data_IF_786739983623
#
_entry.id   IF_786739983623
#
_cell.length_a   1.000
_cell.length_b   1.000
_cell.length_c   1.000
_cell.angle_alpha   90.00
_cell.angle_beta   90.00
_cell.angle_gamma   90.00
#
_symmetry.space_group_name_H-M   'P 1'
#
loop_
_entity.id
_entity.type
_entity.pdbx_description
1 polymer ?
#
# COMPACT_ATOMS: atom_id res chain seq x y z
N UNK A 1 -17.11 25.44 -2.94
CA UNK A 1 -18.16 24.23 -2.43
C UNK A 1 -17.42 24.24 -1.05
N UNK A 2 -17.79 24.28 -0.11
CA UNK A 2 -17.24 24.33 1.74
C UNK A 2 -17.35 23.06 2.11
N UNK A 3 -16.15 22.34 2.08
CA UNK A 3 -15.76 20.62 2.41
C UNK A 3 -15.83 20.77 3.64
N UNK A 4 -17.23 20.71 4.86
CA UNK A 4 -17.11 20.26 6.29
C UNK A 4 -16.08 18.89 6.61
N UNK A 5 -15.36 19.49 7.23
CA UNK A 5 -14.43 18.06 7.45
C UNK A 5 -15.26 17.34 8.35
N UNK A 6 -15.25 15.99 8.17
CA UNK A 6 -15.80 14.77 8.53
C UNK A 6 -14.43 14.12 9.71
N UNK A 7 -14.99 13.94 10.95
CA UNK A 7 -14.39 12.79 11.76
C UNK A 7 -14.66 11.68 12.15
N UNK A 8 -14.21 10.46 11.93
CA UNK A 8 -14.14 9.52 12.47
C UNK A 8 -13.23 8.75 13.28
N UNK A 9 -13.82 7.90 14.17
CA UNK A 9 -12.61 7.40 15.18
C UNK A 9 -12.71 6.06 15.55
N UNK A 10 -11.67 5.57 16.39
CA UNK A 10 -11.34 4.33 16.61
C UNK A 10 -11.28 3.24 15.41
N UNK A 11 -12.00 2.32 15.56
CA UNK A 11 -12.13 0.69 15.29
C UNK A 11 -12.52 1.04 13.63
N UNK A 12 -13.49 2.33 13.35
CA UNK A 12 -14.11 2.38 11.95
C UNK A 12 -13.31 2.98 11.38
N UNK A 13 -12.78 3.97 11.97
CA UNK A 13 -11.74 5.09 11.07
C UNK A 13 -10.47 3.88 10.50
N UNK A 14 -9.90 2.62 11.47
CA UNK A 14 -8.76 2.06 11.35
C UNK A 14 -9.25 1.27 10.30
N UNK A 15 -10.56 0.18 10.24
CA UNK A 15 -10.98 -0.71 9.42
C UNK A 15 -11.32 -0.15 7.84
N UNK A 16 -11.93 1.53 7.32
CA UNK A 16 -12.36 2.34 6.55
C UNK A 16 -10.83 2.01 5.89
N UNK A 17 -9.75 2.70 6.91
CA UNK A 17 -8.54 2.91 5.91
C UNK A 17 -7.67 1.61 5.69
N UNK A 18 -8.11 0.72 6.22
CA UNK A 18 -7.96 -0.69 5.90
C UNK A 18 -8.22 -1.25 4.49
N UNK A 19 -9.85 -0.99 4.56
CA UNK A 19 -10.21 -1.34 2.69
C UNK A 19 -9.50 -0.57 2.15
N UNK A 20 -9.62 0.59 2.36
CA UNK A 20 -9.06 1.26 1.12
C UNK A 20 -7.37 1.00 1.15
N UNK A 21 -7.05 0.44 1.56
CA UNK A 21 -5.34 -0.29 1.17
C UNK A 21 -5.75 -1.18 0.56
N UNK A 22 -6.56 -2.32 0.79
CA UNK A 22 -6.50 -3.20 0.39
C UNK A 22 -7.15 -3.08 -0.74
N UNK A 23 -7.86 -2.39 -1.25
CA UNK A 23 -8.76 -2.02 -2.70
C UNK A 23 -7.37 -2.18 -3.70
N UNK A 24 -6.48 -1.16 -3.50
CA UNK A 24 -5.43 -0.75 -4.14
C UNK A 24 -4.25 -2.01 -4.05
N UNK A 25 -3.99 -2.29 -2.94
CA UNK A 25 -2.97 -3.28 -2.91
C UNK A 25 -3.27 -4.67 -3.61
N UNK A 26 -4.59 -5.04 -3.62
CA UNK A 26 -5.36 -5.94 -4.34
C UNK A 26 -5.25 -5.89 -5.61
N UNK A 27 -5.60 -4.90 -6.19
CA UNK A 27 -5.30 -4.41 -7.66
C UNK A 27 -4.02 -4.55 -7.92
N UNK A 28 -3.16 -3.82 -7.32
CA UNK A 28 -1.74 -4.03 -7.88
C UNK A 28 -1.17 -5.15 -7.44
N UNK A 29 -1.31 -6.50 -6.64
CA UNK A 29 -1.10 -7.78 -6.24
C UNK A 29 -0.96 -8.42 -7.54
N UNK A 30 -2.18 -8.34 -8.38
CA UNK A 30 -2.30 -9.08 -9.93
C UNK A 30 -1.20 -9.01 -10.81
N UNK A 31 -0.55 -7.94 -11.08
CA UNK A 31 0.78 -7.58 -11.74
C UNK A 31 1.76 -8.32 -11.41
N UNK A 32 1.88 -9.03 -10.13
CA UNK A 32 3.41 -9.52 -9.66
C UNK A 32 3.73 -10.24 -10.21
N UNK A 33 4.97 -10.23 -10.53
CA UNK A 33 6.13 -11.30 -10.39
C UNK A 33 5.91 -11.99 -12.45
N UNK A 34 6.18 -13.28 -12.53
CA UNK A 34 6.64 -13.80 -13.95
C UNK A 34 5.47 -14.38 -14.30
N UNK A 35 3.88 -14.67 -13.32
CA UNK A 35 2.64 -14.45 -13.92
C UNK A 35 1.83 -13.50 -13.78
N UNK A 36 2.36 -12.30 -13.69
CA UNK A 36 1.62 -11.19 -13.57
C UNK A 36 0.41 -10.89 -14.68
N UNK A 37 -0.61 -10.64 -14.15
CA UNK A 37 -1.56 -10.11 -15.61
C UNK A 37 -1.79 -8.41 -15.75
N UNK A 38 -2.14 -8.20 -16.99
CA UNK A 38 -2.45 -7.34 -16.81
C UNK A 38 -3.75 -6.62 -16.35
N UNK A 39 -4.03 -5.16 -16.02
CA UNK A 39 -5.20 -4.54 -15.21
C UNK A 39 -5.63 -3.83 -16.47
N UNK A 40 -7.29 -3.79 -16.43
CA UNK A 40 -7.77 -2.92 -17.56
C UNK A 40 -8.50 -1.85 -16.47
N UNK A 41 -7.73 -0.67 -16.89
CA UNK A 41 -8.29 0.64 -16.01
C UNK A 41 -9.60 1.11 -17.09
N UNK A 42 -10.67 1.74 -16.45
CA UNK A 42 -11.58 2.04 -17.53
C UNK A 42 -11.22 3.88 -17.15
N UNK A 43 -11.44 4.48 -18.48
CA UNK A 43 -11.45 5.72 -18.76
C UNK A 43 -12.88 6.53 -18.48
N UNK A 44 -12.72 8.04 -17.96
CA UNK A 44 -14.06 8.53 -18.32
C UNK A 44 -14.17 8.72 -19.43
N UNK A 45 -13.18 9.37 -20.39
CA UNK A 45 -13.08 9.56 -21.86
C UNK A 45 -12.17 8.91 -22.60
N UNK A 46 -12.60 8.52 -23.26
CA UNK A 46 -11.11 7.64 -24.33
C UNK A 46 -11.13 5.78 -24.32
N UNK A 47 -10.50 5.07 -24.39
CA UNK A 47 -10.30 3.57 -24.67
C UNK A 47 -9.50 3.39 -23.40
N UNK A 48 -10.37 1.89 -22.59
CA UNK A 48 -9.65 1.43 -21.28
C UNK A 48 -7.99 1.48 -21.60
N UNK A 49 -7.49 1.63 -20.64
CA UNK A 49 -6.10 1.76 -20.50
C UNK A 49 -5.49 -0.22 -19.80
N UNK A 50 -4.43 -0.38 -20.59
CA UNK A 50 -4.05 -1.62 -20.30
C UNK A 50 -2.88 -1.74 -19.94
N UNK A 51 -2.76 -2.00 -18.55
CA UNK A 51 -0.83 -2.12 -18.38
C UNK A 51 -0.92 -3.10 -17.53
N UNK A 52 0.57 -3.35 -17.33
CA UNK A 52 0.98 -4.01 -15.73
C UNK A 52 1.93 -3.67 -14.89
N UNK A 53 1.64 -1.92 -15.47
CA UNK A 53 2.75 -1.65 -14.37
C UNK A 53 1.89 -0.96 -13.03
N UNK A 54 2.34 -1.58 -11.77
CA UNK A 54 2.13 -1.52 -10.86
C UNK A 54 1.76 -0.10 -9.99
N UNK A 55 2.87 0.84 -10.52
CA UNK A 55 2.14 2.13 -10.88
C UNK A 55 1.24 2.65 -10.96
N UNK A 56 1.10 2.93 -11.85
CA UNK A 56 -0.02 3.30 -13.25
C UNK A 56 -1.12 2.45 -12.51
N UNK A 57 -1.59 1.57 -12.09
CA UNK A 57 -2.79 0.72 -11.53
C UNK A 57 -2.50 1.58 -10.08
N UNK A 58 -1.86 2.25 -9.28
CA UNK A 58 -2.28 2.60 -8.09
C UNK A 58 -2.47 4.05 -8.02
N UNK A 59 -2.48 5.01 -8.98
CA UNK A 59 -2.60 5.99 -9.25
C UNK A 59 -3.86 6.14 -9.77
N UNK A 60 -4.10 5.62 -10.93
CA UNK A 60 -5.84 5.47 -11.44
C UNK A 60 -6.87 5.43 -10.37
N UNK A 61 -6.65 4.60 -9.48
CA UNK A 61 -7.62 4.05 -8.17
C UNK A 61 -8.19 4.98 -7.26
N UNK A 62 -9.53 5.63 -7.54
CA UNK A 62 -9.78 6.20 -6.57
C UNK A 62 -11.06 6.08 -5.76
N UNK A 63 -11.60 5.80 -4.38
CA UNK A 63 -13.42 5.72 -4.35
C UNK A 63 -14.11 6.93 -3.69
N UNK A 64 -14.91 6.31 -3.72
CA UNK A 64 -16.23 7.23 -3.18
C UNK A 64 -16.23 7.54 -1.47
N UNK A 65 -15.36 6.74 -1.20
CA UNK A 65 -15.93 6.63 0.47
C UNK A 65 -14.16 7.58 0.82
N UNK A 66 -14.82 8.91 1.22
CA UNK A 66 -13.54 9.81 1.80
C UNK A 66 -13.06 9.14 2.63
N UNK A 67 -13.24 8.26 3.83
CA UNK A 67 -12.14 7.57 4.43
C UNK A 67 -11.63 6.48 4.32
N UNK A 68 -12.04 5.65 3.25
CA UNK A 68 -11.35 4.94 2.47
C UNK A 68 -10.62 5.36 1.52
N UNK A 69 -10.60 6.35 1.04
CA UNK A 69 -9.43 7.46 0.37
C UNK A 69 -8.66 7.91 1.07
N UNK A 70 -8.41 8.34 2.32
CA UNK A 70 -7.20 8.07 3.56
C UNK A 70 -6.88 6.87 3.06
N UNK A 71 -6.84 5.80 3.27
CA UNK A 71 -5.79 4.55 2.81
C UNK A 71 -5.83 4.28 1.52
N UNK A 72 -6.45 4.78 0.48
CA UNK A 72 -5.88 4.79 -0.84
C UNK A 72 -4.76 5.54 -1.36
N UNK A 73 -4.96 6.87 -0.29
CA UNK A 73 -4.35 7.97 -0.39
C UNK A 73 -2.69 7.58 0.36
N UNK A 74 -2.51 6.78 1.58
CA UNK A 74 -1.21 6.09 2.26
C UNK A 74 -0.78 5.37 1.62
N UNK A 75 -1.09 4.47 0.94
CA UNK A 75 -0.21 3.53 -0.05
C UNK A 75 0.09 3.49 -1.40
N UNK A 76 -0.60 4.40 -1.61
CA UNK A 76 -0.32 5.53 -2.87
C UNK A 76 1.03 5.80 -2.66
N UNK A 77 1.16 6.80 -1.46
CA UNK A 77 2.63 7.69 -1.11
C UNK A 77 3.13 6.28 -1.07
N UNK A 78 3.58 5.38 -0.09
CA UNK A 78 3.94 4.47 -0.31
C UNK A 78 4.71 3.97 -1.96
N UNK A 79 4.13 3.69 -2.56
CA UNK A 79 4.49 3.50 -3.76
C UNK A 79 5.13 4.49 -4.94
N UNK A 80 4.55 5.64 -5.02
CA UNK A 80 5.35 6.82 -5.54
C UNK A 80 6.42 6.84 -4.53
N UNK A 81 7.04 6.90 -3.48
CA UNK A 81 8.25 6.98 -2.73
C UNK A 81 9.14 5.96 -3.21
N UNK A 82 8.86 4.80 -3.24
CA UNK A 82 9.62 3.48 -3.67
C UNK A 82 10.18 3.75 -5.25
N UNK A 83 9.24 4.56 -5.67
CA UNK A 83 9.80 4.54 -7.41
C UNK A 83 10.59 5.92 -7.20
N UNK A 84 10.59 6.58 -6.54
CA UNK A 84 11.50 7.82 -6.18
C UNK A 84 12.77 7.26 -6.23
N UNK A 85 12.44 6.64 -4.52
CA UNK A 85 14.22 6.09 -4.22
C UNK A 85 14.78 5.40 -4.87
N UNK A 86 14.41 3.94 -5.31
CA UNK A 86 14.70 3.17 -6.07
C UNK A 86 14.64 2.55 -7.59
N UNK A 87 13.61 3.53 -8.49
CA UNK A 87 12.86 3.05 -9.38
C UNK A 87 12.48 1.97 -9.94
N UNK A 88 12.03 1.06 -8.98
CA UNK A 88 11.36 0.22 -9.22
C UNK A 88 10.87 -0.67 -7.88
N UNK A 89 10.47 -1.52 -7.24
CA UNK A 89 9.42 -2.29 -6.56
C UNK A 89 8.28 -2.22 -5.77
N UNK A 90 7.44 -1.38 -6.91
CA UNK A 90 6.25 -0.68 -6.25
C UNK A 90 5.67 -1.58 -6.07
N UNK A 91 5.15 -2.58 -6.55
CA UNK A 91 4.47 -3.42 -6.19
C UNK A 91 4.86 -4.36 -5.16
N UNK A 92 5.93 -4.54 -4.80
CA UNK A 92 6.68 -5.45 -3.79
C UNK A 92 6.28 -4.88 -2.63
N UNK A 93 6.61 -3.51 -2.48
CA UNK A 93 6.13 -2.28 -1.40
C UNK A 93 5.23 -2.17 -0.85
N UNK A 94 3.98 -2.08 -2.19
CA UNK A 94 2.42 -1.83 -1.80
C UNK A 94 2.02 -3.54 -1.51
N UNK A 95 2.20 -4.32 -1.69
CA UNK A 95 1.69 -5.76 -1.18
C UNK A 95 2.47 -6.05 0.57
N UNK A 96 3.81 -5.40 0.53
CA UNK A 96 4.19 -5.62 1.89
C UNK A 96 3.69 -4.95 2.67
N UNK A 97 3.41 -3.55 2.40
CA UNK A 97 2.55 -2.18 3.30
C UNK A 97 1.37 -2.69 3.19
N UNK A 98 0.57 -3.50 2.41
CA UNK A 98 -0.78 -3.84 3.08
C UNK A 98 -0.69 -5.02 4.15
N UNK A 99 0.35 -6.05 3.91
CA UNK A 99 1.12 -7.26 5.19
C UNK A 99 0.93 -6.77 6.50
N UNK A 100 1.86 -5.62 6.53
CA UNK A 100 2.38 -4.88 7.69
C UNK A 100 1.13 -4.42 8.42
N UNK A 101 -0.06 -3.45 7.48
CA UNK A 101 -0.71 -2.36 8.15
C UNK A 101 -2.06 -3.64 8.43
N UNK A 102 -2.17 -4.73 7.80
CA UNK A 102 -3.40 -5.76 8.37
C UNK A 102 -3.07 -6.17 9.77
N UNK A 103 -1.51 -6.84 9.41
CA UNK A 103 -1.02 -7.32 10.82
C UNK A 103 -1.27 -6.48 12.24
N UNK A 104 -0.79 -5.21 11.94
CA UNK A 104 0.00 -4.12 12.72
C UNK A 104 -1.18 -3.87 13.26
N UNK A 105 -2.66 -3.29 12.71
CA UNK A 105 -3.94 -2.98 12.93
C UNK A 105 -4.59 -4.50 13.69
N UNK A 106 -4.51 -5.58 13.43
CA UNK A 106 -4.96 -6.45 14.48
C UNK A 106 -4.35 -6.87 15.67
N UNK A 107 -3.14 -6.41 15.38
CA UNK A 107 -2.69 -6.29 17.15
C UNK A 107 -3.02 -5.36 17.95
N UNK A 108 -2.98 -4.49 17.41
CA UNK A 108 -3.74 -2.96 17.62
C UNK A 108 -4.86 -3.34 18.15
N UNK A 109 -6.14 -3.64 17.62
CA UNK A 109 -7.35 -4.30 18.10
C UNK A 109 -7.35 -5.04 19.10
N UNK A 110 -6.40 -6.19 18.92
CA UNK A 110 -6.27 -7.00 20.26
C UNK A 110 -5.56 -6.34 21.93
N UNK A 111 -5.47 -4.73 21.48
CA UNK A 111 -4.98 -3.37 22.51
C UNK A 111 -3.45 -3.82 22.63
N UNK A 112 -2.20 -4.02 21.70
CA UNK A 112 -1.02 -3.67 21.93
C UNK A 112 -0.97 -2.25 21.65
N UNK A 113 0.13 -1.96 22.65
CA UNK A 113 0.16 -0.54 22.17
C UNK A 113 0.83 -0.31 20.87
N UNK A 114 0.50 0.80 19.96
CA UNK A 114 0.59 1.37 18.66
C UNK A 114 2.41 2.22 18.84
N UNK A 115 2.75 2.56 19.89
CA UNK A 115 4.13 2.99 19.98
C UNK A 115 5.48 1.76 20.24
N UNK A 116 4.60 1.08 20.74
CA UNK A 116 5.88 -0.64 21.04
C UNK A 116 5.81 -1.38 19.87
N UNK A 117 4.73 -1.55 18.85
CA UNK A 117 4.65 -1.94 17.66
C UNK A 117 5.10 -1.52 16.92
N UNK A 118 5.46 -0.19 16.45
CA UNK A 118 6.28 0.59 15.94
C UNK A 118 7.57 0.36 15.93
N UNK A 119 8.17 0.22 17.41
CA UNK A 119 9.39 0.17 18.02
C UNK A 119 10.05 -1.58 17.51
N UNK A 120 9.17 -2.21 17.49
CA UNK A 120 9.09 -3.70 17.02
C UNK A 120 9.06 -3.31 15.37
N UNK A 121 8.41 -2.79 14.79
CA UNK A 121 9.07 -2.67 13.34
C UNK A 121 9.77 -2.05 12.79
N UNK A 122 10.57 -1.27 13.58
CA UNK A 122 11.47 -0.30 13.17
C UNK A 122 13.18 -1.78 13.56
N UNK A 123 12.62 -2.33 14.77
CA UNK A 123 13.63 -3.30 14.82
C UNK A 123 14.01 -4.64 13.84
N UNK A 124 12.71 -5.00 13.22
CA UNK A 124 12.64 -6.03 12.68
C UNK A 124 12.63 -5.63 11.26
N UNK A 125 12.59 -4.63 10.80
CA UNK A 125 13.12 -3.91 9.11
C UNK A 125 14.80 -3.69 9.23
N UNK A 126 14.93 -3.07 10.19
CA UNK A 126 16.79 -3.26 10.52
C UNK A 126 17.64 -4.78 10.79
N UNK A 127 16.91 -5.62 11.23
CA UNK A 127 17.54 -6.80 10.90
C UNK A 127 17.42 -7.57 9.72
N UNK A 128 16.21 -7.43 9.34
CA UNK A 128 16.32 -8.14 7.89
C UNK A 128 16.80 -7.66 6.81
N UNK A 129 16.74 -6.27 6.96
CA UNK A 129 17.66 -5.39 5.94
C UNK A 129 18.81 -5.67 6.09
N UNK A 130 19.62 -5.90 7.11
CA UNK A 130 20.91 -6.13 7.57
C UNK A 130 21.26 -7.59 6.89
N UNK A 131 20.07 -8.38 7.58
CA UNK A 131 20.77 -10.13 6.64
C UNK A 131 20.31 -9.61 5.27
N UNK A 132 19.68 -9.33 4.37
CA UNK A 132 19.44 -9.19 3.11
C UNK A 132 20.71 -8.56 2.60
N UNK A 133 21.34 -8.05 2.58
CA UNK A 133 22.70 -7.32 2.64
C UNK A 133 23.86 -8.55 2.53
N UNK A 134 23.64 -9.15 3.50
CA UNK A 134 24.44 -10.38 3.90
C UNK A 134 24.26 -11.72 2.37
N UNK A 135 23.39 -11.58 1.69
CA UNK A 135 22.43 -12.65 0.73
C UNK A 135 22.67 -12.06 -0.79
N UNK A 136 22.85 -10.69 -0.54
CA UNK A 136 22.62 -9.86 -1.92
C UNK A 136 24.05 -10.04 -2.52
N UNK A 137 23.43 -10.98 -4.09
CA UNK A 137 25.01 -10.49 -4.91
C UNK A 137 24.73 -9.64 -5.97
N UNK A 138 25.91 -8.98 -5.98
CA UNK A 138 25.81 -8.02 -6.80
C UNK A 138 25.70 -8.27 -8.11
N UNK A 139 25.24 -7.21 -8.90
CA UNK A 139 24.98 -7.29 -10.34
C UNK A 139 26.49 -6.63 -11.12
N UNK A 140 26.88 -7.03 -11.88
CA UNK A 140 27.89 -6.11 -12.66
C UNK A 140 27.50 -5.99 -13.73
#
# INVERSE_FOLDING_TARGET
MNMNKQLLFNEDARRKIQEGIDVVANAVKVTLGPKGRNVILDQEYGQPHITKDGVSVAKEIELKDRYQNVGVKLIKSVASKTVNDVGDATTTSTVLTQAIVKEGLKNVTAGANPMDLKKGIDQAVSTVVGYIKTISIPVN
#
